data_IF_223879618886
#
_entry.id   IF_223879618886
#
_cell.length_a   1.000
_cell.length_b   1.000
_cell.length_c   1.000
_cell.angle_alpha   90.00
_cell.angle_beta   90.00
_cell.angle_gamma   90.00
#
_symmetry.space_group_name_H-M   'P 1'
#
loop_
_entity.id
_entity.type
_entity.pdbx_description
1 polymer ?
#
# COMPACT_ATOMS: atom_id res chain seq x y z
N UNK A 1 -11.74 26.27 -10.20
CA UNK A 1 -11.73 25.34 -8.84
C UNK A 1 -12.46 24.29 -9.62
N UNK A 2 -11.43 22.66 -9.33
CA UNK A 2 -11.88 21.63 -10.18
C UNK A 2 -12.24 20.99 -9.15
N UNK A 3 -13.70 20.73 -8.91
CA UNK A 3 -14.23 19.71 -8.34
C UNK A 3 -13.58 18.29 -8.68
N UNK A 4 -12.96 17.27 -7.73
CA UNK A 4 -12.24 15.75 -7.88
C UNK A 4 -13.60 15.43 -8.77
N UNK A 5 -13.38 14.56 -9.31
CA UNK A 5 -14.43 14.00 -10.17
C UNK A 5 -14.96 12.79 -9.07
N UNK A 6 -15.61 12.47 -9.48
CA UNK A 6 -16.83 11.84 -8.30
C UNK A 6 -15.92 10.57 -8.17
N UNK A 7 -15.42 10.11 -6.80
CA UNK A 7 -14.76 8.65 -7.24
C UNK A 7 -16.50 7.56 -7.57
N UNK A 8 -15.97 6.59 -8.21
CA UNK A 8 -17.44 5.47 -8.49
C UNK A 8 -17.39 4.92 -7.55
N UNK A 9 -16.14 4.40 -6.83
CA UNK A 9 -16.86 3.47 -5.24
C UNK A 9 -17.18 4.28 -4.08
N UNK A 10 -18.13 4.01 -3.33
CA UNK A 10 -18.07 4.61 -1.72
C UNK A 10 -17.12 5.30 -1.10
N UNK A 11 -16.43 5.99 -0.60
CA UNK A 11 -15.92 5.88 0.28
C UNK A 11 -16.13 6.41 1.73
N UNK A 12 -15.70 5.54 2.65
CA UNK A 12 -16.26 5.91 3.95
C UNK A 12 -15.77 7.53 4.73
N UNK A 13 -16.73 8.22 5.19
CA UNK A 13 -16.62 9.18 5.28
C UNK A 13 -16.01 10.48 6.85
N UNK A 14 -14.90 9.68 6.81
CA UNK A 14 -13.54 9.53 7.58
C UNK A 14 -12.38 10.35 7.32
N UNK A 15 -11.83 11.14 8.11
CA UNK A 15 -10.40 11.59 7.78
C UNK A 15 -9.17 10.21 8.57
N UNK A 16 -8.62 10.18 7.03
CA UNK A 16 -7.49 9.68 6.90
C UNK A 16 -6.43 9.97 8.15
N UNK A 17 -6.13 9.10 9.53
CA UNK A 17 -5.25 9.58 10.47
C UNK A 17 -3.93 8.53 10.01
N UNK A 18 -2.75 9.60 9.89
CA UNK A 18 -0.90 8.68 9.93
C UNK A 18 -1.18 7.81 11.00
N UNK A 19 -0.71 6.83 11.06
CA UNK A 19 -0.42 5.78 12.27
C UNK A 19 1.48 5.46 11.97
N UNK A 20 1.73 6.13 13.31
CA UNK A 20 3.25 5.68 13.50
C UNK A 20 3.60 4.15 13.78
N UNK A 21 3.92 3.69 13.59
CA UNK A 21 4.59 2.22 13.40
C UNK A 21 5.71 1.70 13.88
N UNK A 22 6.43 2.75 13.76
CA UNK A 22 8.13 3.03 13.91
C UNK A 22 8.76 2.16 14.75
N UNK A 23 9.40 1.09 15.46
CA UNK A 23 10.39 0.82 16.00
C UNK A 23 10.98 2.07 17.04
N UNK A 24 11.87 2.53 15.79
CA UNK A 24 12.71 3.54 16.42
C UNK A 24 11.91 5.35 16.15
N UNK A 25 11.62 5.79 17.05
CA UNK A 25 10.83 6.93 17.10
C UNK A 25 12.15 7.97 16.85
N UNK A 26 12.35 8.15 15.57
CA UNK A 26 12.75 9.12 15.31
C UNK A 26 12.04 10.20 14.71
N UNK A 27 12.53 11.81 14.61
CA UNK A 27 11.70 12.86 14.20
C UNK A 27 12.20 13.47 13.51
N UNK A 28 12.62 12.55 12.24
CA UNK A 28 12.72 12.35 10.77
C UNK A 28 11.74 11.73 10.23
N UNK A 29 10.94 12.10 9.20
CA UNK A 29 10.33 10.96 8.50
C UNK A 29 10.86 10.78 7.11
N UNK A 30 11.40 9.45 6.92
CA UNK A 30 11.63 9.06 5.59
C UNK A 30 10.66 8.45 4.86
N UNK A 31 11.09 8.54 3.40
CA UNK A 31 10.05 8.22 2.42
C UNK A 31 9.46 7.01 2.31
N UNK A 32 10.61 6.00 2.54
CA UNK A 32 10.59 4.34 2.77
C UNK A 32 10.00 4.07 3.53
N UNK A 33 9.80 4.67 4.97
CA UNK A 33 9.21 4.15 6.08
C UNK A 33 7.71 4.35 5.72
N UNK A 34 7.17 5.16 4.62
CA UNK A 34 5.69 5.52 4.99
C UNK A 34 5.13 4.90 3.82
N UNK A 35 3.61 4.52 3.86
CA UNK A 35 3.00 3.49 3.65
C UNK A 35 1.53 4.14 3.00
N UNK A 36 0.66 4.25 2.04
CA UNK A 36 -0.52 4.56 1.88
C UNK A 36 -0.97 3.06 1.34
N UNK A 37 -1.79 2.80 2.88
CA UNK A 37 -3.06 1.34 2.42
C UNK A 37 -4.56 1.55 2.30
N UNK A 38 -4.99 1.14 1.68
CA UNK A 38 -6.16 1.13 1.03
C UNK A 38 -6.99 -0.12 1.56
N UNK A 39 -8.31 -0.19 1.72
CA UNK A 39 -8.95 -0.95 2.57
C UNK A 39 -10.15 -0.99 1.92
N UNK A 40 -11.02 -2.17 1.41
CA UNK A 40 -12.25 -2.79 1.21
C UNK A 40 -12.99 -3.08 2.59
N UNK A 41 -13.69 -2.35 2.60
CA UNK A 41 -14.74 -2.52 3.99
C UNK A 41 -15.98 -3.14 3.22
N UNK A 42 -16.74 -4.53 3.56
CA UNK A 42 -18.53 -5.05 3.50
C UNK A 42 -19.42 -5.37 4.80
N UNK A 43 -20.08 -3.75 4.40
CA UNK A 43 -21.15 -4.11 5.65
C UNK A 43 -22.67 -3.75 5.00
N UNK A 44 -23.28 -5.24 5.72
CA UNK A 44 -24.66 -5.47 5.59
C UNK A 44 -24.82 -5.66 3.89
N UNK A 45 -24.24 -5.84 2.89
CA UNK A 45 -24.04 -6.22 1.84
C UNK A 45 -23.51 -4.88 0.68
N UNK A 46 -23.62 -3.91 1.63
CA UNK A 46 -23.03 -2.07 1.18
C UNK A 46 -21.05 -2.80 0.91
N UNK A 47 -20.59 -1.91 0.15
CA UNK A 47 -19.26 -2.14 -0.05
C UNK A 47 -18.81 -0.42 0.03
N UNK A 48 -17.67 -0.27 0.44
CA UNK A 48 -17.27 1.16 0.74
C UNK A 48 -15.91 1.05 0.89
N UNK A 49 -15.19 1.72 0.95
CA UNK A 49 -13.59 2.01 0.91
C UNK A 49 -12.82 2.73 1.76
N UNK A 50 -11.65 2.58 1.97
CA UNK A 50 -10.93 4.04 2.86
C UNK A 50 -9.52 3.90 2.96
N UNK A 51 -9.05 4.67 3.34
CA UNK A 51 -7.32 4.32 3.62
C UNK A 51 -7.21 5.12 4.13
N UNK A 52 -5.35 4.66 4.79
CA UNK A 52 -5.11 5.25 6.10
C UNK A 52 -3.13 5.69 5.53
N UNK A 53 -2.62 6.18 6.12
CA UNK A 53 -0.81 6.10 5.91
C UNK A 53 -0.51 5.76 7.49
N UNK A 54 0.11 5.09 7.02
CA UNK A 54 1.17 4.31 8.00
C UNK A 54 2.46 4.12 7.96
N UNK A 55 3.08 4.70 8.82
CA UNK A 55 4.98 4.88 8.86
C UNK A 55 5.54 3.43 9.88
N UNK A 56 6.34 3.05 8.99
CA UNK A 56 7.13 1.72 9.19
C UNK A 56 8.36 1.32 8.62
N UNK A 57 9.07 1.18 9.60
CA UNK A 57 10.28 1.00 9.47
C UNK A 57 11.04 -0.73 9.29
N UNK A 58 10.01 -1.44 9.42
CA UNK A 58 9.74 -3.09 8.97
C UNK A 58 8.65 -3.25 8.42
N UNK A 59 8.91 -4.73 7.95
CA UNK A 59 7.47 -5.41 7.34
C UNK A 59 6.63 -5.56 8.40
N UNK A 60 6.88 -6.18 9.72
CA UNK A 60 6.29 -6.32 10.88
C UNK A 60 5.50 -5.33 11.39
N UNK A 61 6.23 -4.27 11.68
CA UNK A 61 5.46 -2.79 11.88
C UNK A 61 4.49 -2.43 11.27
N UNK A 62 4.90 -2.55 9.79
CA UNK A 62 3.72 -2.32 8.93
C UNK A 62 2.62 -3.26 8.86
N UNK A 63 2.93 -4.66 9.25
CA UNK A 63 1.41 -5.91 9.32
C UNK A 63 0.71 -5.20 10.78
N UNK A 64 1.52 -4.77 11.41
CA UNK A 64 0.98 -4.76 12.92
C UNK A 64 0.07 -3.39 12.66
N UNK A 65 0.77 -2.07 12.12
CA UNK A 65 0.04 -1.24 11.65
C UNK A 65 -1.12 -0.96 10.77
N UNK A 66 -0.91 -2.16 10.15
CA UNK A 66 -2.36 -2.77 8.94
C UNK A 66 -3.45 -3.41 9.56
N UNK A 67 -3.06 -3.84 10.87
CA UNK A 67 -3.66 -4.76 11.43
C UNK A 67 -4.14 -4.08 13.07
N UNK A 68 -4.01 -2.83 13.08
CA UNK A 68 -4.68 -1.97 13.96
C UNK A 68 -5.40 -0.84 13.55
N UNK A 69 -5.24 -0.43 12.11
CA UNK A 69 -6.08 0.15 11.54
C UNK A 69 -7.50 -0.30 11.33
N UNK A 70 -7.31 -1.54 10.83
CA UNK A 70 -8.39 -2.87 10.56
C UNK A 70 -9.49 -2.42 12.11
N UNK A 71 -8.83 -3.07 13.07
CA UNK A 71 -9.45 -2.95 14.43
C UNK A 71 -9.86 -1.21 14.77
N UNK A 72 -9.36 -0.22 13.95
CA UNK A 72 -10.28 0.91 14.24
C UNK A 72 -10.53 1.11 13.46
N UNK A 73 -11.29 0.62 12.24
CA UNK A 73 -12.23 0.39 11.30
C UNK A 73 -13.58 -0.40 11.66
N UNK A 74 -13.38 -1.67 12.88
CA UNK A 74 -14.64 -2.11 13.66
C UNK A 74 -14.83 -1.06 14.47
N UNK A 75 -14.01 -0.46 15.42
CA UNK A 75 -14.15 -0.02 16.76
C UNK A 75 -15.32 1.21 15.90
N UNK A 76 -14.98 1.70 14.66
CA UNK A 76 -15.62 3.13 14.57
C UNK A 76 -17.34 2.16 14.16
N UNK A 77 -17.46 1.12 14.14
CA UNK A 77 -18.92 0.97 13.23
C UNK A 77 -19.22 0.86 11.94
N UNK A 78 -17.57 0.58 11.43
CA UNK A 78 -18.27 0.32 9.55
C UNK A 78 -18.28 -0.82 9.29
N UNK A 79 -17.78 -1.70 10.27
CA UNK A 79 -17.83 -3.28 9.72
C UNK A 79 -18.58 -3.84 10.84
N UNK A 80 -18.88 -4.64 10.75
CA UNK A 80 -19.65 -5.89 12.15
C UNK A 80 -18.24 -6.71 12.17
N UNK A 81 -17.59 -7.08 11.59
CA UNK A 81 -16.45 -7.87 12.01
C UNK A 81 -14.67 -7.75 11.53
N UNK A 82 -13.95 -8.16 11.60
CA UNK A 82 -12.36 -7.70 10.90
C UNK A 82 -12.49 -8.49 9.67
N UNK A 83 -13.49 -9.40 9.05
CA UNK A 83 -13.01 -10.69 8.10
C UNK A 83 -13.80 -9.50 7.06
N UNK A 84 -14.48 -8.64 7.57
CA UNK A 84 -15.39 -7.48 6.44
C UNK A 84 -14.60 -6.10 6.02
N UNK A 85 -13.18 -6.17 6.79
CA UNK A 85 -12.19 -5.43 6.14
C UNK A 85 -10.63 -5.73 5.82
N UNK A 86 -10.72 -6.00 4.65
CA UNK A 86 -9.61 -6.53 3.34
C UNK A 86 -8.82 -5.23 3.77
N UNK A 87 -7.45 -5.19 3.12
CA UNK A 87 -6.15 -4.49 2.81
C UNK A 87 -6.57 -4.67 1.51
N UNK A 88 -6.75 -3.97 0.09
CA UNK A 88 -6.57 -4.76 -0.90
C UNK A 88 -5.37 -3.61 -2.02
N UNK A 89 -5.10 -2.79 -1.25
CA UNK A 89 -3.95 -1.67 -1.74
C UNK A 89 -3.09 -1.64 -0.83
N UNK A 90 -1.60 -1.46 -0.88
CA UNK A 90 -0.46 -1.11 -0.08
C UNK A 90 0.83 -0.25 -1.16
N UNK A 91 0.79 1.20 -0.98
CA UNK A 91 2.22 1.58 -1.56
C UNK A 91 2.75 2.30 -0.78
N UNK A 92 4.16 2.00 -0.95
CA UNK A 92 5.27 2.55 -0.21
C UNK A 92 5.55 4.16 -0.98
N UNK A 93 5.31 5.29 -0.37
CA UNK A 93 5.80 6.29 -1.00
C UNK A 93 7.39 6.46 -1.71
N UNK A 94 8.31 5.76 -1.43
CA UNK A 94 9.20 5.93 -2.07
C UNK A 94 8.74 5.43 -3.67
N UNK A 95 7.52 4.85 -3.82
CA UNK A 95 7.24 4.98 -5.37
C UNK A 95 6.45 6.06 -6.03
N UNK A 96 7.35 7.37 -5.49
CA UNK A 96 6.50 8.74 -5.66
C UNK A 96 7.93 8.72 -6.54
N UNK A 97 8.91 8.70 -5.53
CA UNK A 97 10.27 8.61 -6.74
C UNK A 97 11.01 8.54 -8.03
N UNK A 98 11.25 9.45 -8.53
CA UNK A 98 11.54 9.60 -10.22
C UNK A 98 12.45 8.42 -10.36
N UNK A 99 13.68 8.29 -9.39
CA UNK A 99 14.86 7.19 -9.91
C UNK A 99 13.99 6.01 -9.69
N UNK A 100 13.39 6.12 -8.88
CA UNK A 100 12.71 4.25 -8.22
C UNK A 100 11.35 4.02 -9.33
N UNK A 101 10.74 5.09 -9.67
CA UNK A 101 9.78 4.83 -10.99
C UNK A 101 10.70 4.11 -12.40
N UNK A 102 11.65 5.35 -12.72
CA UNK A 102 12.12 4.82 -13.85
C UNK A 102 13.19 3.91 -13.78
N UNK A 103 13.84 3.23 -12.70
CA UNK A 103 14.09 1.47 -12.48
C UNK A 103 12.90 0.56 -12.52
N UNK A 104 11.71 0.76 -12.29
CA UNK A 104 10.64 0.37 -12.72
C UNK A 104 10.29 -0.16 -13.89
N UNK A 105 10.43 0.77 -14.45
CA UNK A 105 9.94 1.31 -16.11
C UNK A 105 10.65 0.66 -17.35
N UNK A 106 12.12 0.39 -16.45
CA UNK A 106 13.42 0.21 -17.33
C UNK A 106 13.40 -1.10 -17.36
N UNK A 107 12.62 -1.90 -15.74
CA UNK A 107 12.61 -3.80 -16.32
C UNK A 107 11.47 -4.22 -16.91
N UNK A 108 10.41 -3.12 -17.17
CA UNK A 108 9.38 -3.99 -17.64
C UNK A 108 7.97 -3.93 -16.64
N UNK A 109 8.04 -3.57 -15.18
CA UNK A 109 7.73 -4.07 -14.58
C UNK A 109 5.99 -3.34 -14.47
N UNK A 110 6.23 -2.08 -14.73
CA UNK A 110 4.80 -1.37 -14.54
C UNK A 110 4.03 -2.10 -15.93
N UNK A 111 4.47 -2.56 -16.95
CA UNK A 111 3.93 -3.11 -18.34
C UNK A 111 3.32 -4.38 -17.78
N UNK A 112 3.68 -5.10 -17.30
CA UNK A 112 3.72 -6.50 -16.61
C UNK A 112 2.35 -6.08 -15.34
N UNK A 113 2.67 -5.34 -14.57
CA UNK A 113 1.27 -4.85 -13.32
C UNK A 113 0.12 -4.30 -14.42
N UNK A 114 0.23 -3.72 -15.39
CA UNK A 114 -0.75 -3.37 -16.59
C UNK A 114 -1.30 -4.04 -17.02
N UNK A 115 -0.75 -5.40 -17.28
CA UNK A 115 -1.41 -6.57 -17.76
C UNK A 115 -1.96 -7.18 -16.92
N UNK A 116 -1.75 -7.73 -15.93
CA UNK A 116 -2.43 -8.49 -14.49
C UNK A 116 -3.69 -7.78 -14.30
N UNK A 117 -3.37 -6.47 -13.79
CA UNK A 117 -4.59 -5.44 -13.46
C UNK A 117 -5.83 -4.79 -14.82
N UNK A 118 -5.41 -5.72 -15.93
CA UNK A 118 -6.46 -5.39 -17.22
C UNK A 118 -7.60 -6.10 -16.87
N UNK A 119 -7.34 -7.20 -16.24
CA UNK A 119 -8.62 -8.27 -15.84
C UNK A 119 -9.06 -8.28 -14.40
N UNK A 120 -9.91 -7.46 -14.21
CA UNK A 120 -11.04 -7.91 -12.79
C UNK A 120 -10.79 -9.74 -12.30
N UNK A 121 -10.39 -9.54 -10.99
CA UNK A 121 -9.84 -10.60 -10.65
C UNK A 121 -9.28 -10.23 -9.17
N UNK A 122 -11.17 -10.68 -8.14
CA UNK A 122 -10.76 -10.13 -6.65
C UNK A 122 -9.82 -11.04 -5.64
N UNK A 123 -9.23 -12.30 -6.49
CA UNK A 123 -8.37 -12.69 -6.16
C UNK A 123 -7.23 -12.96 -6.17
N UNK A 124 -6.19 -11.81 -7.44
CA UNK A 124 -5.23 -11.94 -7.63
C UNK A 124 -4.63 -10.54 -7.50
N UNK A 125 -3.44 -10.54 -7.12
CA UNK A 125 -2.74 -9.58 -6.41
C UNK A 125 -1.38 -9.42 -7.36
N UNK A 126 -1.09 -8.21 -7.50
CA UNK A 126 0.72 -7.85 -8.25
C UNK A 126 1.26 -7.67 -6.48
N UNK A 127 2.40 -8.27 -6.15
CA UNK A 127 3.10 -8.06 -5.34
C UNK A 127 4.76 -7.78 -5.32
N UNK A 128 4.96 -6.27 -5.49
CA UNK A 128 6.40 -5.92 -6.59
C UNK A 128 6.85 -5.03 -4.76
N UNK A 129 8.41 -5.22 -5.39
CA UNK A 129 8.97 -4.98 -3.88
C UNK A 129 10.79 -4.89 -4.48
N UNK A 130 11.47 -4.83 -3.03
CA UNK A 130 12.72 -5.34 -3.15
C UNK A 130 13.54 -6.72 -2.89
N UNK A 131 14.39 -7.18 -3.24
CA UNK A 131 15.13 -8.39 -2.82
C UNK A 131 16.36 -7.69 -2.62
N UNK A 132 16.41 -7.76 -1.14
CA UNK A 132 17.67 -7.51 -0.04
C UNK A 132 17.73 -5.84 -0.66
N UNK A 133 18.90 -4.61 -1.24
CA UNK A 133 18.49 -3.45 -1.31
C UNK A 133 18.77 -3.00 -2.89
N UNK A 134 18.87 -3.58 -3.59
CA UNK A 134 19.26 -3.36 -5.07
C UNK A 134 18.33 -4.03 -6.37
N UNK A 135 17.92 -5.60 -5.80
CA UNK A 135 17.10 -6.46 -7.10
C UNK A 135 15.51 -6.05 -7.25
N UNK A 136 14.92 -5.47 -7.69
CA UNK A 136 13.47 -5.04 -8.05
C UNK A 136 12.82 -6.45 -8.50
N UNK A 137 11.32 -6.92 -7.93
CA UNK A 137 10.71 -7.90 -8.14
C UNK A 137 9.23 -7.64 -8.51
N UNK A 138 8.88 -8.84 -8.82
CA UNK A 138 7.49 -8.48 -8.89
C UNK A 138 6.71 -9.92 -8.78
N UNK A 139 6.02 -10.42 -7.82
CA UNK A 139 5.17 -11.95 -7.57
C UNK A 139 3.71 -11.58 -7.72
N UNK A 140 3.62 -12.05 -8.91
CA UNK A 140 1.92 -12.35 -8.63
C UNK A 140 1.10 -13.24 -7.26
N UNK A 141 0.57 -13.00 -6.85
CA UNK A 141 -0.08 -13.88 -5.59
C UNK A 141 -1.84 -14.10 -6.28
N UNK A 142 -2.13 -15.16 -5.41
CA UNK A 142 -3.84 -15.32 -5.31
C UNK A 142 -3.57 -15.16 -3.82
N UNK A 143 -5.00 -14.43 -3.58
CA UNK A 143 -4.85 -14.30 -2.36
C UNK A 143 -6.10 -13.59 -1.89
N UNK A 144 -6.34 -13.90 -0.39
CA UNK A 144 -7.61 -13.39 -0.01
C UNK A 144 -7.67 -11.58 -0.15
N UNK A 145 -6.63 -11.32 0.83
CA UNK A 145 -5.90 -9.87 0.80
C UNK A 145 -4.38 -9.70 0.52
N UNK A 146 -4.17 -8.48 1.14
CA UNK A 146 -2.87 -8.00 0.30
C UNK A 146 -2.16 -8.26 1.44
N UNK A 147 -2.42 -8.07 2.82
CA UNK A 147 -1.60 -8.84 3.80
C UNK A 147 -0.77 -10.15 3.29
N UNK A 148 -2.12 -11.06 2.95
CA UNK A 148 -1.78 -12.59 2.27
C UNK A 148 -0.89 -12.70 1.70
N UNK A 149 -0.80 -11.62 0.61
CA UNK A 149 -0.13 -11.48 -0.69
C UNK A 149 1.17 -11.25 -0.61
N UNK A 150 1.42 -10.25 0.41
CA UNK A 150 2.87 -9.97 1.14
C UNK A 150 3.20 -11.20 1.50
N UNK A 151 2.68 -12.01 2.47
CA UNK A 151 2.81 -12.60 3.30
C UNK A 151 3.78 -13.68 2.43
N UNK A 152 2.69 -14.33 1.11
CA UNK A 152 2.97 -15.66 0.11
C UNK A 152 4.31 -15.46 -0.57
N UNK A 153 4.92 -13.67 -0.91
CA UNK A 153 5.39 -13.63 -2.26
C UNK A 153 6.54 -13.40 -0.99
N UNK A 154 6.63 -13.07 -0.16
CA UNK A 154 7.83 -13.11 0.85
C UNK A 154 8.60 -14.05 1.45
N UNK A 155 7.56 -15.47 1.97
CA UNK A 155 7.85 -17.12 1.67
C UNK A 155 8.14 -17.37 0.44
N UNK A 156 7.96 -16.69 -0.96
CA UNK A 156 8.53 -17.44 -1.99
C UNK A 156 9.82 -16.87 -2.24
N UNK A 157 9.81 -15.63 -2.19
CA UNK A 157 11.83 -14.80 -2.23
C UNK A 157 12.63 -15.83 -1.45
N UNK A 158 12.42 -16.12 0.18
CA UNK A 158 13.20 -16.72 0.96
C UNK A 158 13.00 -17.96 0.53
N UNK A 159 12.22 -19.08 -0.49
CA UNK A 159 12.76 -19.85 -1.10
C UNK A 159 13.80 -19.72 -2.00
N UNK A 160 13.56 -18.83 -2.78
CA UNK A 160 14.25 -18.30 -4.41
C UNK A 160 15.54 -18.00 -4.17
N UNK A 161 16.05 -17.13 -3.20
CA UNK A 161 16.64 -16.01 -3.33
C UNK A 161 17.78 -16.20 -2.19
N UNK A 162 17.29 -16.55 -0.68
CA UNK A 162 17.33 -16.80 0.46
C UNK A 162 17.66 -15.04 0.70
N UNK A 163 16.85 -14.41 0.01
CA UNK A 163 16.99 -12.71 0.78
C UNK A 163 15.61 -12.37 1.17
N UNK A 164 16.43 -11.20 2.07
CA UNK A 164 14.84 -9.97 2.89
C UNK A 164 14.06 -9.76 1.29
N UNK A 165 12.62 -9.94 1.65
CA UNK A 165 12.22 -9.43 0.50
C UNK A 165 10.84 -8.05 1.07
N UNK A 166 11.20 -6.60 0.80
CA UNK A 166 10.71 -5.69 0.98
C UNK A 166 9.61 -5.28 0.06
N UNK A 167 7.73 -5.39 0.25
CA UNK A 167 7.38 -4.54 -0.51
C UNK A 167 6.78 -3.55 -0.59
N UNK A 168 6.80 -3.00 -1.68
CA UNK A 168 6.71 -1.69 -2.51
C UNK A 168 5.50 -1.11 -2.62
N UNK A 169 4.94 -2.18 -3.77
CA UNK A 169 3.18 -1.70 -4.14
C UNK A 169 2.86 -3.09 -4.54
N UNK A 170 1.47 -3.35 -3.47
CA UNK A 170 0.34 -4.27 -3.46
C UNK A 170 -0.54 -3.75 -4.11
N UNK A 171 -1.52 -4.25 -5.61
CA UNK A 171 -2.13 -3.96 -5.97
C UNK A 171 -3.31 -5.29 -6.09
N UNK A 172 -4.43 -4.99 -5.29
CA UNK A 172 -5.35 -6.38 -6.26
C UNK A 172 -5.65 -5.82 -7.68
N UNK A 173 -5.93 -7.34 -8.37
CA UNK A 173 -6.86 -6.60 -9.84
C UNK A 173 -8.36 -6.68 -9.47
N UNK A 174 -8.60 -5.64 -8.86
CA UNK A 174 -9.68 -4.75 -9.35
C UNK A 174 -9.99 -3.47 -9.43
N UNK A 175 -11.05 -2.60 -10.10
CA UNK A 175 -11.12 -1.63 -10.50
C UNK A 175 -10.52 -0.31 -9.71
N UNK A 176 -11.65 -0.53 -8.23
CA UNK A 176 -11.03 0.41 -7.39
C UNK A 176 -9.65 0.88 -7.11
N UNK A 177 -8.66 -0.20 -7.40
CA UNK A 177 -6.76 0.56 -7.47
C UNK A 177 -6.99 1.27 -8.18
N UNK A 178 -7.78 1.53 -9.32
CA UNK A 178 -7.27 3.40 -9.99
C UNK A 178 -7.77 4.31 -9.31
N UNK A 179 -8.58 4.58 -8.27
CA UNK A 179 -9.29 5.34 -6.99
C UNK A 179 -8.05 5.75 -6.32
N UNK A 180 -7.58 4.27 -5.86
CA UNK A 180 -6.81 3.78 -4.72
C UNK A 180 -4.95 4.94 -5.03
N UNK A 181 -4.91 4.80 -6.57
CA UNK A 181 -3.66 4.92 -7.18
C UNK A 181 -3.59 7.01 -7.10
N UNK A 182 -5.44 7.27 -8.14
CA UNK A 182 -5.56 8.68 -7.79
C UNK A 182 -5.46 9.69 -6.20
N UNK A 183 -5.84 8.19 -5.32
CA UNK A 183 -5.97 9.31 -4.00
C UNK A 183 -4.39 9.24 -3.17
N UNK A 184 -3.61 8.05 -3.65
CA UNK A 184 -1.91 7.81 -3.55
C UNK A 184 -1.48 9.20 -3.63
N UNK A 185 -1.48 9.81 -4.92
CA UNK A 185 -0.47 10.88 -5.23
C UNK A 185 -1.06 11.85 -4.35
N UNK A 186 -1.82 12.72 -4.44
CA UNK A 186 -2.60 13.58 -3.48
C UNK A 186 -2.72 13.56 -1.86
N UNK A 187 -2.78 12.48 -1.55
CA UNK A 187 -2.29 12.45 -0.40
C UNK A 187 -0.72 12.32 -0.19
N UNK A 188 -0.30 11.46 -1.02
CA UNK A 188 1.15 12.02 -0.21
C UNK A 188 1.52 12.99 -1.02
N UNK A 189 1.40 14.00 -1.90
CA UNK A 189 1.26 15.25 -1.66
C UNK A 189 1.31 16.38 -0.61
N UNK A 190 0.05 15.89 -0.03
CA UNK A 190 -0.37 16.68 1.03
C UNK A 190 0.50 16.38 2.19
N UNK A 191 1.21 14.70 2.12
CA UNK A 191 1.71 14.31 3.22
C UNK A 191 2.99 15.70 3.50
N UNK A 192 4.03 14.93 2.03
CA UNK A 192 4.77 15.68 1.80
C UNK A 192 5.27 17.31 2.31
N UNK A 193 3.87 17.82 1.48
CA UNK A 193 3.77 19.22 2.31
C UNK A 193 3.87 19.60 3.88
N UNK A 194 3.28 18.31 4.74
CA UNK A 194 3.04 18.71 6.13
C UNK A 194 4.63 18.40 6.81
N UNK A 195 5.01 17.52 5.83
CA UNK A 195 6.43 16.73 6.81
C UNK A 195 7.18 17.59 6.57
N UNK A 196 7.38 18.82 5.06
CA UNK A 196 8.06 19.59 5.11
C UNK A 196 9.73 19.36 5.24
N UNK A 197 10.75 20.30 5.72
CA UNK A 197 12.36 20.05 6.08
C UNK A 197 12.57 18.86 6.98
N UNK A 198 11.48 18.17 7.66
CA UNK A 198 11.85 16.99 8.59
C UNK A 198 11.90 15.64 7.61
N UNK A 199 12.02 15.98 6.33
CA UNK A 199 11.92 14.69 5.45
C UNK A 199 13.24 15.16 5.29
N UNK A 200 14.13 13.41 5.09
CA UNK A 200 14.90 13.13 4.16
C UNK A 200 14.97 12.14 3.26
N UNK A 201 15.09 13.14 2.06
CA UNK A 201 15.55 11.79 0.50
C UNK A 201 16.84 11.00 0.93
N UNK A 202 16.05 9.48 1.45
CA UNK A 202 16.58 8.26 2.08
C UNK A 202 18.08 8.50 1.08
N UNK A 203 19.26 8.76 1.42
CA UNK A 203 20.32 8.32 0.32
C UNK A 203 20.46 6.88 0.78
N UNK A 204 20.25 6.42 -0.36
CA UNK A 204 20.83 4.94 -0.41
C UNK A 204 22.56 5.03 -0.56
N UNK A 205 22.43 4.48 0.70
CA UNK A 205 23.78 4.16 0.89
C UNK A 205 24.05 2.53 0.78
#
# INVERSE_FOLDING_TARGET
>A
MNQPAPFRYLQADRPCVARDMRKKHEMEIAREHCYFVGFKITAESVMSYQHALILADDYESLVIGIKEERNTILDQKLATSLNDIEPVFVRSLSMWDQAMIASVDACGINTEIKEILSRRDDYRFTVFGMLGNEEICLIPEEAHDALTAMRLARWKSIKLAAKNFHPLDVRQAHPATREFDALFHRVTERFMRLVGASFKAGQMQ
#
